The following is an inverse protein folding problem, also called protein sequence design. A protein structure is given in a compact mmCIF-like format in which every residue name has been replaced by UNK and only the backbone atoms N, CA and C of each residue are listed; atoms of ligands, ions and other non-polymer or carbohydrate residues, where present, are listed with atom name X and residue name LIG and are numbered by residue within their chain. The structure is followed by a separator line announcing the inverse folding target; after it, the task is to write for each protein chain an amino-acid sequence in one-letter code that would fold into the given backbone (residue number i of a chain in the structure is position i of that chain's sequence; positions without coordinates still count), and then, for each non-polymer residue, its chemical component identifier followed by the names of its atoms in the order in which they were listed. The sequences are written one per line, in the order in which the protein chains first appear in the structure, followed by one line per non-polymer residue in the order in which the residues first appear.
data_IF_526866282359
#
_entry.id   IF_526866282359
#
_cell.length_a   1.000
_cell.length_b   1.000
_cell.length_c   1.000
_cell.angle_alpha   90.00
_cell.angle_beta   90.00
_cell.angle_gamma   90.00
#
_symmetry.space_group_name_H-M   'P 1'
#
loop_
_entity.id
_entity.type
_entity.pdbx_description
1 polymer ?
#
# COMPACT_ATOMS: atom_id res chain seq x y z
N UNK A 1 -29.84 -74.41 48.25
CA UNK A 1 -30.52 -73.94 47.18
C UNK A 1 -30.17 -72.42 46.72
N UNK A 2 -29.53 -72.00 45.88
CA UNK A 2 -29.75 -70.57 45.20
C UNK A 2 -30.49 -68.95 46.07
N UNK A 3 -29.65 -68.31 45.95
CA UNK A 3 -29.23 -67.36 45.37
C UNK A 3 -30.14 -65.64 46.27
N UNK A 4 -28.78 -64.53 46.41
CA UNK A 4 -28.01 -64.25 45.80
C UNK A 4 -27.28 -63.12 46.47
N UNK A 5 -25.74 -62.83 46.50
CA UNK A 5 -25.74 -61.63 46.40
C UNK A 5 -25.54 -60.55 45.99
N UNK A 6 -25.93 -59.44 46.23
CA UNK A 6 -26.71 -58.34 45.61
C UNK A 6 -24.99 -57.30 45.78
N UNK A 7 -24.59 -57.06 44.30
CA UNK A 7 -23.58 -56.05 44.13
C UNK A 7 -24.27 -54.99 44.13
N UNK A 8 -23.72 -54.21 45.33
CA UNK A 8 -23.63 -52.46 45.75
C UNK A 8 -22.78 -51.81 43.97
N UNK A 9 -23.48 -51.58 43.51
CA UNK A 9 -22.83 -51.16 42.16
C UNK A 9 -22.14 -49.37 42.43
N UNK A 10 -21.03 -49.56 42.24
CA UNK A 10 -20.05 -48.46 42.61
C UNK A 10 -21.00 -47.53 41.18
N UNK A 11 -21.51 -46.83 41.87
CA UNK A 11 -21.61 -45.75 40.42
C UNK A 11 -20.93 -44.23 40.48
N UNK A 12 -19.69 -44.44 40.21
CA UNK A 12 -18.69 -42.92 40.23
C UNK A 12 -19.35 -42.32 39.09
N UNK A 13 -19.98 -41.23 39.53
CA UNK A 13 -20.48 -40.19 38.66
C UNK A 13 -19.36 -39.05 38.37
N UNK A 14 -18.77 -39.67 37.41
CA UNK A 14 -17.64 -38.57 36.74
C UNK A 14 -18.26 -37.49 36.07
N UNK A 15 -18.31 -36.54 37.27
CA UNK A 15 -18.76 -35.06 36.58
C UNK A 15 -17.28 -34.91 35.72
N UNK A 16 -18.22 -35.58 34.18
CA UNK A 16 -16.71 -34.61 33.24
C UNK A 16 -17.39 -32.88 33.23
N UNK A 17 -16.90 -32.48 34.15
CA UNK A 17 -17.05 -30.88 33.55
C UNK A 17 -16.08 -30.44 32.36
N UNK A 18 -17.21 -30.63 31.48
CA UNK A 18 -17.08 -30.21 30.07
C UNK A 18 -16.64 -28.79 30.32
N UNK A 19 -15.42 -28.06 30.58
CA UNK A 19 -14.89 -27.04 30.46
C UNK A 19 -14.81 -26.54 28.78
N UNK A 20 -16.03 -26.05 28.18
CA UNK A 20 -16.50 -25.46 27.21
C UNK A 20 -15.05 -24.38 27.17
N UNK A 21 -14.09 -24.58 26.91
CA UNK A 21 -13.13 -23.17 26.96
C UNK A 21 -13.75 -22.20 25.72
N UNK A 22 -14.51 -21.42 26.38
CA UNK A 22 -15.09 -20.73 24.95
C UNK A 22 -13.60 -19.83 24.58
N UNK A 23 -13.45 -20.25 23.52
CA UNK A 23 -12.31 -19.70 22.48
C UNK A 23 -12.60 -18.32 22.41
N UNK A 24 -11.91 -17.00 23.13
CA UNK A 24 -12.01 -15.82 23.14
C UNK A 24 -11.57 -15.66 22.01
N UNK A 25 -12.72 -14.78 20.96
CA UNK A 25 -12.47 -14.09 19.74
C UNK A 25 -11.19 -13.54 19.00
N UNK A 26 -10.15 -14.32 18.58
CA UNK A 26 -9.40 -13.42 18.33
C UNK A 26 -9.23 -12.07 17.91
N UNK A 27 -8.03 -10.97 18.48
CA UNK A 27 -8.32 -9.61 17.64
C UNK A 27 -8.30 -9.93 16.09
N UNK A 28 -9.12 -8.67 15.78
CA UNK A 28 -9.04 -8.88 14.29
C UNK A 28 -8.05 -7.51 13.88
N UNK A 29 -7.18 -7.53 12.93
CA UNK A 29 -5.77 -6.78 12.28
C UNK A 29 -6.30 -6.66 10.77
N UNK A 30 -5.96 -5.53 11.03
CA UNK A 30 -6.11 -4.85 9.54
C UNK A 30 -4.89 -4.70 9.09
N UNK A 31 -4.13 -4.73 7.72
CA UNK A 31 -3.21 -4.17 7.09
C UNK A 31 -2.74 -4.13 5.72
N UNK A 32 -2.19 -2.63 5.64
CA UNK A 32 -1.74 -1.93 4.17
C UNK A 32 -0.48 -3.25 3.70
N UNK A 33 -0.52 -3.86 2.85
CA UNK A 33 0.82 -4.87 2.30
C UNK A 33 0.44 -4.61 0.83
N UNK A 34 2.11 -5.05 0.35
CA UNK A 34 2.03 -5.46 -0.69
C UNK A 34 1.84 -7.00 -1.09
N UNK A 35 1.65 -7.65 -2.37
CA UNK A 35 1.34 -8.69 -2.58
C UNK A 35 2.04 -9.77 -1.70
N UNK A 36 3.94 -9.24 -1.67
CA UNK A 36 4.26 -10.23 -0.64
C UNK A 36 4.07 -10.32 0.68
N UNK A 37 3.39 -8.91 1.07
CA UNK A 37 3.09 -8.94 2.50
C UNK A 37 4.37 -7.68 3.19
N UNK A 38 4.86 -7.31 2.38
CA UNK A 38 5.87 -6.18 3.25
C UNK A 38 4.75 -4.86 3.10
N UNK A 39 5.52 -4.66 4.29
CA UNK A 39 4.35 -2.69 4.46
C UNK A 39 5.55 -1.33 4.23
N UNK A 40 6.13 -1.89 3.38
CA UNK A 40 7.09 -0.77 2.43
C UNK A 40 6.87 -1.08 0.99
N UNK A 41 6.41 -0.26 0.24
CA UNK A 41 6.00 -1.19 -1.46
C UNK A 41 6.61 0.14 -2.31
N UNK A 42 7.67 -0.46 -2.42
CA UNK A 42 8.67 0.04 -3.97
C UNK A 42 8.23 0.06 -5.01
N UNK A 43 8.31 1.16 -5.87
CA UNK A 43 7.65 1.22 -7.29
C UNK A 43 8.56 1.90 -7.97
N UNK A 44 7.91 2.38 -9.24
CA UNK A 44 8.57 3.15 -9.97
C UNK A 44 7.64 4.39 -10.24
N UNK A 45 8.24 5.42 -11.01
CA UNK A 45 7.10 6.37 -11.76
C UNK A 45 7.10 5.83 -12.98
N UNK A 46 5.55 5.91 -13.06
CA UNK A 46 4.57 5.14 -14.15
C UNK A 46 4.10 3.46 -13.79
N UNK A 47 4.63 2.99 -12.47
CA UNK A 47 4.37 1.78 -11.91
C UNK A 47 2.43 2.27 -11.83
N UNK A 48 2.14 0.53 -11.89
CA UNK A 48 0.65 0.55 -11.22
C UNK A 48 1.34 0.07 -9.70
N UNK A 49 0.75 0.76 -9.17
CA UNK A 49 1.18 0.44 -7.37
C UNK A 49 -0.28 -0.31 -6.44
N UNK A 50 0.34 -1.81 -6.44
CA UNK A 50 -1.27 -2.55 -6.15
C UNK A 50 -0.65 -2.62 -4.63
N UNK A 51 -1.66 -1.81 -3.35
CA UNK A 51 -1.48 -2.08 -2.43
C UNK A 51 -2.88 -2.93 -1.55
N UNK A 52 -2.62 -3.80 -1.32
CA UNK A 52 -3.70 -5.10 -0.86
C UNK A 52 -3.99 -4.72 1.42
N UNK A 53 -5.26 -4.58 1.26
CA UNK A 53 -5.78 -4.69 2.50
C UNK A 53 -6.21 -6.18 3.32
N UNK A 54 -5.12 -6.35 3.80
CA UNK A 54 -5.33 -7.98 4.41
C UNK A 54 -5.97 -8.22 5.52
N UNK A 55 -6.57 -9.16 6.20
CA UNK A 55 -6.95 -9.16 7.24
C UNK A 55 -6.30 -10.51 8.10
N UNK A 56 -5.99 -10.56 9.65
CA UNK A 56 -5.39 -11.71 10.16
C UNK A 56 -6.07 -13.00 9.78
N UNK A 57 -7.40 -12.91 10.66
CA UNK A 57 -8.88 -13.90 10.30
C UNK A 57 -10.02 -13.14 9.58
N UNK A 58 -9.99 -13.63 8.51
CA UNK A 58 -11.79 -13.24 7.64
C UNK A 58 -12.87 -14.28 8.26
N UNK A 59 -12.82 -14.99 9.49
CA UNK A 59 -13.75 -15.46 10.22
C UNK A 59 -15.00 -14.97 10.37
N UNK A 60 -16.20 -14.91 10.39
CA UNK A 60 -17.28 -14.72 10.36
C UNK A 60 -17.23 -13.15 9.84
N UNK A 61 -16.86 -12.60 9.17
CA UNK A 61 -16.57 -11.15 8.24
C UNK A 61 -17.25 -11.17 6.96
N UNK A 62 -18.59 -10.14 6.68
CA UNK A 62 -19.48 -10.47 5.72
C UNK A 62 -19.38 -8.45 5.42
N UNK A 63 -18.94 -7.91 6.05
CA UNK A 63 -18.73 -6.70 5.71
C UNK A 63 -17.98 -6.09 5.74
N UNK A 64 -17.15 -4.99 5.36
CA UNK A 64 -16.54 -3.83 5.61
C UNK A 64 -16.71 -2.24 5.14
N UNK A 65 -16.61 -1.22 6.44
CA UNK A 65 -16.40 -0.24 5.98
C UNK A 65 -15.42 0.55 6.40
N UNK A 66 -14.50 1.18 5.63
CA UNK A 66 -13.40 2.36 6.46
C UNK A 66 -13.31 3.25 5.02
N UNK A 67 -12.12 4.45 5.63
CA UNK A 67 -11.15 5.33 4.70
C UNK A 67 -10.00 4.32 4.64
N UNK A 68 -9.26 5.05 3.53
CA UNK A 68 -8.52 4.83 2.97
C UNK A 68 -7.75 6.23 2.83
N UNK A 69 -6.94 6.52 3.50
CA UNK A 69 -6.22 7.88 3.68
C UNK A 69 -4.62 7.56 2.86
N UNK A 70 -4.45 9.06 2.05
CA UNK A 70 -3.20 9.41 1.31
C UNK A 70 -3.14 10.50 0.56
N UNK A 71 -1.95 10.98 -0.01
CA UNK A 71 -1.71 11.89 -0.48
C UNK A 71 -2.19 11.93 -1.88
N UNK A 72 -3.54 12.38 -1.98
CA UNK A 72 -4.57 12.53 -3.30
C UNK A 72 -3.34 13.53 -4.43
N UNK A 73 -2.45 14.62 -3.96
CA UNK A 73 -1.71 15.25 -4.53
C UNK A 73 -0.37 14.53 -5.35
N UNK A 74 0.01 13.21 -5.02
CA UNK A 74 0.71 12.84 -4.84
C UNK A 74 0.38 11.01 -5.59
N UNK A 75 -0.79 10.83 -5.06
CA UNK A 75 -1.36 9.67 -5.43
C UNK A 75 -2.72 9.47 -5.70
N UNK A 76 -2.99 8.69 -6.93
CA UNK A 76 -4.07 8.43 -7.59
C UNK A 76 -4.78 6.90 -7.41
N UNK A 77 -5.84 6.86 -6.91
CA UNK A 77 -6.39 5.51 -6.80
C UNK A 77 -7.29 4.98 -8.02
N UNK A 78 -6.84 4.30 -8.81
CA UNK A 78 -7.30 4.03 -10.44
C UNK A 78 -8.34 3.21 -10.35
N UNK A 79 -8.08 2.07 -9.38
CA UNK A 79 -8.93 0.91 -9.35
C UNK A 79 -8.98 0.34 -8.03
N UNK A 80 -10.43 -0.19 -7.63
CA UNK A 80 -9.82 -1.27 -6.48
C UNK A 80 -10.44 -3.15 -6.37
N UNK A 81 -10.37 -3.90 -6.29
CA UNK A 81 -10.38 -5.19 -7.10
C UNK A 81 -10.77 -5.87 -5.15
N UNK A 82 -11.66 -7.39 -5.53
CA UNK A 82 -11.69 -7.93 -4.21
C UNK A 82 -12.30 -9.60 -4.88
N UNK A 83 -11.62 -10.41 -4.93
CA UNK A 83 -11.86 -11.54 -4.86
C UNK A 83 -12.93 -12.00 -3.63
N UNK A 84 -12.67 -11.59 -2.15
CA UNK A 84 -13.13 -11.96 -0.76
C UNK A 84 -14.83 -11.01 -1.34
N UNK A 85 -14.83 -10.06 -1.20
CA UNK A 85 -16.36 -9.36 -1.82
C UNK A 85 -16.89 -9.58 -3.41
N UNK A 86 -16.84 -10.33 -3.57
CA UNK A 86 -16.92 -10.96 -4.99
C UNK A 86 -18.16 -10.76 -5.87
N UNK A 87 -18.50 -11.27 -6.92
CA UNK A 87 -19.35 -10.03 -7.85
C UNK A 87 -20.80 -10.72 -7.29
N UNK A 88 -21.76 -10.03 -7.39
CA UNK A 88 -23.49 -10.54 -7.69
C UNK A 88 -23.44 -11.83 -7.84
N UNK A 89 -23.35 -11.77 -8.74
CA UNK A 89 -23.47 -13.97 -9.39
C UNK A 89 -22.24 -14.62 -8.75
N UNK A 90 -21.36 -14.25 -8.44
CA UNK A 90 -20.52 -15.35 -7.50
C UNK A 90 -20.58 -15.58 -5.90
N UNK A 91 -21.37 -14.29 -6.04
CA UNK A 91 -22.10 -14.22 -4.26
C UNK A 91 -23.75 -15.06 -4.21
N UNK A 92 -23.65 -15.36 -5.88
CA UNK A 92 -25.75 -15.71 -6.01
C UNK A 92 -26.24 -14.68 -4.93
N UNK A 93 -26.04 -13.37 -5.55
CA UNK A 93 -27.15 -12.36 -5.03
C UNK A 93 -28.11 -11.78 -6.05
N UNK A 94 -29.09 -12.07 -5.84
CA UNK A 94 -30.24 -11.99 -7.00
C UNK A 94 -29.87 -10.15 -7.53
N UNK A 95 -30.07 -10.32 -8.70
CA UNK A 95 -29.91 -8.78 -9.34
C UNK A 95 -30.95 -8.42 -10.42
N UNK A 96 -31.75 -7.33 -10.47
CA UNK A 96 -32.48 -7.00 -11.31
C UNK A 96 -32.65 -7.57 -12.40
N UNK A 97 -33.32 -8.38 -13.35
CA UNK A 97 -33.41 -9.19 -14.34
C UNK A 97 -32.91 -10.27 -14.55
N UNK A 98 -31.82 -11.00 -13.34
CA UNK A 98 -30.74 -11.44 -13.43
C UNK A 98 -29.22 -10.91 -14.10
N UNK A 99 -29.20 -9.71 -14.74
CA UNK A 99 -28.31 -9.39 -15.53
C UNK A 99 -26.41 -9.03 -14.82
N UNK A 100 -26.41 -9.39 -13.44
CA UNK A 100 -24.89 -10.12 -12.74
C UNK A 100 -25.05 -8.28 -12.24
N UNK A 101 -25.38 -7.18 -12.27
CA UNK A 101 -25.39 -6.06 -11.84
C UNK A 101 -26.72 -5.07 -10.83
N UNK A 102 -26.30 -4.03 -10.16
CA UNK A 102 -27.37 -3.36 -9.93
C UNK A 102 -27.24 -1.80 -10.47
N UNK A 103 -27.81 -1.06 -10.98
CA UNK A 103 -27.82 0.54 -11.10
C UNK A 103 -28.10 1.49 -10.22
N UNK A 104 -27.18 2.32 -9.87
CA UNK A 104 -27.46 2.95 -8.85
C UNK A 104 -26.56 4.30 -9.64
N UNK A 105 -27.95 5.37 -9.67
CA UNK A 105 -27.54 6.70 -10.31
C UNK A 105 -26.42 6.80 -11.76
N UNK A 106 -27.38 5.90 -12.41
CA UNK A 106 -26.50 5.42 -14.08
C UNK A 106 -25.22 4.71 -13.76
N UNK A 107 -24.73 4.62 -12.71
CA UNK A 107 -23.44 3.73 -12.55
C UNK A 107 -23.82 1.73 -12.30
N UNK A 108 -23.34 1.54 -13.04
CA UNK A 108 -23.78 -0.15 -13.13
C UNK A 108 -22.33 -0.76 -11.65
N UNK A 109 -23.20 -1.10 -10.80
CA UNK A 109 -22.22 -2.32 -10.03
C UNK A 109 -22.08 -3.52 -10.21
N UNK A 110 -21.29 -4.65 -10.32
CA UNK A 110 -21.09 -6.04 -10.29
C UNK A 110 -20.77 -6.33 -9.33
N UNK A 111 -20.21 -5.58 -8.13
CA UNK A 111 -19.87 -6.37 -6.88
C UNK A 111 -20.68 -5.49 -6.02
N UNK A 112 -20.89 -5.63 -4.93
CA UNK A 112 -21.31 -4.68 -3.95
C UNK A 112 -20.08 -4.07 -2.66
N UNK A 113 -19.41 -3.82 -4.06
CA UNK A 113 -18.28 -3.03 -3.52
C UNK A 113 -18.36 -1.21 -3.80
N UNK A 114 -18.88 -0.34 -2.85
CA UNK A 114 -19.09 1.16 -3.19
C UNK A 114 -17.51 1.70 -3.14
N UNK A 115 -17.21 2.56 -3.54
CA UNK A 115 -16.32 3.91 -3.15
C UNK A 115 -16.60 4.99 -3.60
N UNK A 116 -16.00 5.84 -2.47
CA UNK A 116 -16.54 7.22 -2.43
C UNK A 116 -14.92 8.25 -2.57
N UNK A 117 -14.34 8.58 -3.00
CA UNK A 117 -13.29 9.58 -2.99
C UNK A 117 -13.70 10.96 -2.27
N UNK A 118 -12.29 11.41 -1.58
CA UNK A 118 -13.03 12.70 -0.78
C UNK A 118 -11.21 13.12 -0.67
N UNK A 119 -11.19 14.29 0.30
CA UNK A 119 -10.04 15.08 0.14
C UNK A 119 -8.89 14.36 0.50
N UNK A 120 -8.90 14.24 1.38
CA UNK A 120 -7.53 13.08 1.27
C UNK A 120 -7.75 11.56 1.16
N UNK A 121 -8.65 11.15 0.56
CA UNK A 121 -8.68 9.53 0.42
C UNK A 121 -9.87 8.86 -0.56
N UNK A 122 -9.77 7.89 -0.01
CA UNK A 122 -11.24 7.35 -0.33
C UNK A 122 -11.67 6.25 0.91
N UNK A 123 -13.43 6.73 0.95
CA UNK A 123 -13.92 5.74 1.35
C UNK A 123 -14.36 4.38 0.88
N UNK A 124 -14.64 3.12 1.50
CA UNK A 124 -14.38 2.01 0.72
C UNK A 124 -15.54 1.24 1.76
N UNK A 125 -16.43 0.75 0.93
CA UNK A 125 -17.15 -0.55 1.84
C UNK A 125 -18.13 -1.04 0.68
N UNK A 126 -18.25 -2.82 1.78
CA UNK A 126 -18.46 -3.87 0.95
C UNK A 126 -18.89 -4.64 1.63
N UNK A 127 -19.80 -5.76 1.01
CA UNK A 127 -20.50 -6.72 1.67
C UNK A 127 -20.53 -8.20 1.23
N UNK A 128 -20.85 -9.18 1.51
CA UNK A 128 -20.87 -10.45 1.26
C UNK A 128 -21.96 -11.10 1.89
N UNK A 129 -22.30 -12.16 1.22
CA UNK A 129 -23.82 -13.06 1.96
C UNK A 129 -23.41 -14.13 2.52
N UNK A 130 -22.42 -14.57 2.37
CA UNK A 130 -21.83 -15.84 3.43
C UNK A 130 -20.62 -15.24 4.30
N UNK A 131 -20.37 -15.86 5.01
CA UNK A 131 -18.95 -15.32 5.89
C UNK A 131 -17.82 -15.70 5.56
N UNK A 132 -16.77 -14.80 5.33
CA UNK A 132 -15.07 -14.91 5.25
C UNK A 132 -15.16 -16.25 6.32
N UNK A 133 -13.75 -16.91 5.58
CA UNK A 133 -13.35 -17.97 6.13
C UNK A 133 -11.66 -17.74 5.87
N UNK A 134 -10.90 -18.37 6.68
CA UNK A 134 -9.61 -18.71 6.70
C UNK A 134 -8.46 -17.11 7.15
N UNK A 135 -7.53 -17.47 7.40
CA UNK A 135 -6.21 -16.63 7.98
C UNK A 135 -5.80 -15.49 6.87
N UNK A 136 -5.42 -14.80 6.91
CA UNK A 136 -4.41 -13.63 5.94
C UNK A 136 -4.91 -13.74 4.76
N UNK A 137 -6.15 -13.21 4.60
CA UNK A 137 -7.28 -12.79 3.89
C UNK A 137 -6.82 -11.70 3.12
N UNK A 138 -7.11 -11.21 1.54
CA UNK A 138 -7.01 -9.98 1.07
C UNK A 138 -8.52 -9.77 0.86
N UNK A 139 -8.60 -8.62 1.49
CA UNK A 139 -10.24 -8.04 1.66
C UNK A 139 -10.19 -6.90 0.18
N UNK A 140 -9.30 -6.07 -0.25
CA UNK A 140 -9.38 -5.65 -1.14
C UNK A 140 -7.89 -5.41 -1.75
N UNK A 141 -8.17 -5.32 -3.07
CA UNK A 141 -6.46 -4.95 -3.95
C UNK A 141 -6.23 -3.15 -4.00
N UNK A 142 -6.17 -2.66 -3.94
CA UNK A 142 -5.90 -0.96 -4.51
C UNK A 142 -5.04 -0.66 -4.70
N UNK A 143 -5.31 -0.80 -6.38
CA UNK A 143 -4.18 -0.15 -7.11
C UNK A 143 -3.98 1.53 -7.38
N UNK A 144 -2.92 1.71 -6.78
CA UNK A 144 -2.89 3.36 -6.78
C UNK A 144 -1.49 3.37 -8.02
N UNK A 145 -1.38 4.80 -9.18
CA UNK A 145 -0.88 5.52 -9.63
C UNK A 145 -0.10 6.23 -9.13
N UNK A 146 1.22 6.98 -9.76
CA UNK A 146 1.91 8.05 -8.30
C UNK A 146 1.41 9.04 -10.02
N UNK A 147 0.98 10.26 -9.16
CA UNK A 147 0.49 11.58 -10.43
C UNK A 147 1.22 12.81 -9.78
N UNK A 148 2.31 12.39 -8.77
CA UNK A 148 2.98 13.68 -8.55
C UNK A 148 3.56 14.00 -9.64
N UNK A 149 4.70 15.29 -9.01
CA UNK A 149 5.87 15.99 -9.62
C UNK A 149 7.15 15.22 -9.40
N UNK A 150 7.97 14.57 -10.21
CA UNK A 150 9.16 13.64 -10.07
C UNK A 150 10.40 14.50 -9.70
N UNK A 151 9.99 16.13 -9.36
CA UNK A 151 11.26 16.62 -8.92
C UNK A 151 11.76 16.50 -7.57
N UNK A 152 11.83 15.31 -6.80
CA UNK A 152 12.51 14.93 -5.24
C UNK A 152 12.27 13.56 -5.41
N UNK A 153 12.69 12.87 -6.34
CA UNK A 153 12.62 11.08 -5.97
C UNK A 153 14.06 10.84 -5.18
N UNK A 154 13.39 9.55 -3.81
CA UNK A 154 12.36 8.85 -3.65
C UNK A 154 11.37 9.76 -3.34
N UNK A 155 10.48 9.76 -2.80
CA UNK A 155 9.33 9.76 -2.51
C UNK A 155 8.45 9.10 -1.82
N UNK A 156 8.89 8.72 -0.14
CA UNK A 156 7.73 8.04 0.62
C UNK A 156 6.59 8.57 0.97
N UNK A 157 5.36 8.09 0.67
CA UNK A 157 4.36 8.39 0.80
C UNK A 157 3.60 7.22 2.30
N UNK A 158 2.78 7.97 3.18
CA UNK A 158 2.04 6.88 3.84
C UNK A 158 0.65 6.71 3.78
N UNK A 159 0.28 5.39 3.56
CA UNK A 159 -1.41 5.12 3.07
C UNK A 159 -1.50 4.33 4.68
N UNK A 160 -2.81 4.74 5.20
CA UNK A 160 -3.55 4.37 6.18
C UNK A 160 -4.97 3.82 6.42
N UNK A 161 -5.24 3.72 7.03
CA UNK A 161 -6.68 2.84 6.94
C UNK A 161 -7.44 3.90 8.52
N UNK A 162 -8.29 4.31 8.14
CA UNK A 162 -9.36 4.81 9.72
C UNK A 162 -10.83 4.79 9.10
N UNK A 163 -11.31 4.93 10.45
CA UNK A 163 -12.57 4.38 10.97
C UNK A 163 -13.54 5.82 9.78
N UNK A 164 -14.42 4.56 9.40
CA UNK A 164 -15.14 6.21 8.80
C UNK A 164 -16.58 6.76 9.46
N UNK A 165 -16.54 8.13 9.31
CA UNK A 165 -17.69 9.07 10.05
C UNK A 165 -18.85 9.51 8.81
N UNK A 166 -19.74 9.13 9.50
CA UNK A 166 -21.20 9.14 8.51
C UNK A 166 -21.80 10.42 9.59
N UNK A 167 -22.44 11.00 8.73
CA UNK A 167 -22.78 12.65 9.19
C UNK A 167 -24.39 12.67 8.39
N UNK A 168 -24.76 11.68 7.15
CA UNK A 168 -25.91 11.83 6.81
C UNK A 168 -27.12 12.36 7.74
N UNK A 169 -27.75 13.05 8.11
CA UNK A 169 -29.21 13.29 9.13
C UNK A 169 -30.28 12.79 7.58
N UNK A 170 -30.73 12.56 6.39
CA UNK A 170 -31.32 12.17 5.97
C UNK A 170 -31.81 11.14 6.13
N UNK A 171 -30.20 10.07 6.15
CA UNK A 171 -30.12 8.90 6.24
C UNK A 171 -30.57 8.34 7.92
N UNK A 172 -30.81 9.23 8.98
CA UNK A 172 -31.32 8.69 10.36
C UNK A 172 -29.92 8.78 11.18
N UNK A 173 -28.21 9.17 10.46
CA UNK A 173 -27.52 9.59 11.20
C UNK A 173 -27.00 10.77 11.92
N UNK A 174 -26.28 10.87 12.73
CA UNK A 174 -26.01 12.07 13.95
C UNK A 174 -25.38 13.44 13.01
N UNK A 175 -25.77 14.36 13.18
CA UNK A 175 -25.29 15.65 12.12
C UNK A 175 -23.59 16.05 13.05
N UNK A 176 -23.38 15.12 13.49
CA UNK A 176 -21.90 15.42 14.09
C UNK A 176 -21.06 14.16 13.58
N UNK A 177 -22.07 13.39 13.00
CA UNK A 177 -21.28 12.22 12.60
C UNK A 177 -21.08 11.03 13.69
N UNK A 178 -21.33 9.71 12.83
CA UNK A 178 -21.37 8.49 13.74
C UNK A 178 -20.03 7.36 13.38
N UNK A 179 -18.82 6.92 14.06
CA UNK A 179 -18.16 6.01 13.38
C UNK A 179 -18.87 4.62 13.33
N UNK A 180 -18.47 4.47 11.79
CA UNK A 180 -18.81 3.05 11.43
C UNK A 180 -17.79 1.85 11.84
N UNK A 181 -18.13 0.60 12.03
CA UNK A 181 -17.34 -0.27 12.54
C UNK A 181 -16.45 -0.83 11.19
N UNK A 182 -15.22 -0.47 11.60
CA UNK A 182 -14.70 -1.43 10.40
C UNK A 182 -14.80 -2.59 9.80
N UNK A 183 -15.48 -3.64 10.53
CA UNK A 183 -15.94 -5.14 10.13
C UNK A 183 -17.18 -5.17 10.93
N UNK A 184 -18.06 -5.74 9.73
CA UNK A 184 -19.20 -6.35 10.34
C UNK A 184 -19.49 -7.87 9.69
N UNK A 185 -19.90 -8.20 10.84
CA UNK A 185 -19.75 -10.14 10.40
C UNK A 185 -21.21 -10.84 10.60
N UNK A 186 -21.20 -12.28 10.06
CA UNK A 186 -22.47 -12.98 10.20
C UNK A 186 -22.54 -14.26 11.15
N UNK A 187 -23.16 -14.52 11.72
CA UNK A 187 -22.71 -16.15 12.52
C UNK A 187 -24.06 -16.66 11.34
N UNK A 188 -23.91 -17.70 10.90
CA UNK A 188 -24.21 -18.66 10.16
C UNK A 188 -24.96 -20.08 10.85
N UNK A 189 -26.05 -20.24 11.03
CA UNK A 189 -26.96 -21.44 11.16
C UNK A 189 -27.85 -21.08 12.60
N UNK A 190 -27.46 -19.86 12.94
CA UNK A 190 -28.77 -19.03 13.66
C UNK A 190 -30.00 -19.05 13.62
N UNK A 191 -31.01 -19.60 14.06
CA UNK A 191 -32.26 -19.97 13.18
C UNK A 191 -33.06 -18.50 12.84
N UNK A 192 -32.56 -17.67 13.32
CA UNK A 192 -33.05 -16.25 13.84
C UNK A 192 -34.06 -15.42 12.64
N UNK A 193 -34.78 -15.57 12.04
CA UNK A 193 -35.72 -15.28 11.40
C UNK A 193 -35.34 -13.36 10.96
N UNK A 194 -34.77 -12.80 11.49
CA UNK A 194 -33.76 -11.83 11.19
C UNK A 194 -31.95 -12.17 11.21
N UNK A 195 -31.81 -12.36 10.23
CA UNK A 195 -30.12 -11.82 10.39
C UNK A 195 -29.67 -10.49 10.62
N UNK A 196 -30.14 -10.64 12.21
CA UNK A 196 -29.51 -9.45 12.65
C UNK A 196 -28.04 -9.00 12.81
N UNK A 197 -27.42 -8.39 12.07
CA UNK A 197 -26.26 -8.13 12.13
C UNK A 197 -25.78 -7.08 13.45
N UNK A 198 -25.67 -8.38 14.17
CA UNK A 198 -24.88 -7.44 15.54
C UNK A 198 -23.77 -7.01 14.88
N UNK A 199 -22.89 -5.96 16.15
CA UNK A 199 -21.73 -5.68 16.19
C UNK A 199 -21.13 -7.10 16.94
N UNK A 200 -20.57 -7.88 16.00
CA UNK A 200 -20.31 -9.31 16.18
C UNK A 200 -19.78 -9.43 17.62
N UNK A 201 -20.62 -10.98 18.08
CA UNK A 201 -21.02 -10.65 19.56
C UNK A 201 -19.75 -11.33 20.50
N UNK A 202 -19.10 -10.21 20.90
CA UNK A 202 -17.51 -10.01 21.22
C UNK A 202 -17.27 -8.87 20.94
N UNK A 203 -15.99 -8.35 21.58
CA UNK A 203 -15.07 -7.12 20.78
C UNK A 203 -14.22 -7.62 19.80
N UNK A 204 -14.76 -7.98 18.44
CA UNK A 204 -13.74 -7.89 17.19
C UNK A 204 -14.37 -6.75 16.48
N UNK A 205 -13.51 -5.83 17.33
CA UNK A 205 -12.91 -4.07 17.14
C UNK A 205 -11.87 -4.70 15.94
N UNK A 206 -11.50 -4.08 14.84
CA UNK A 206 -10.24 -4.28 14.53
C UNK A 206 -9.43 -3.42 15.88
N UNK A 207 -8.71 -4.17 15.97
CA UNK A 207 -7.69 -3.52 17.49
C UNK A 207 -6.15 -3.19 16.73
N UNK A 208 -5.90 -3.46 15.74
CA UNK A 208 -4.78 -2.81 15.29
C UNK A 208 -4.89 -2.91 13.80
N UNK A 209 -4.49 -1.76 13.34
CA UNK A 209 -4.41 -1.34 11.79
C UNK A 209 -2.48 -0.73 11.76
N UNK A 210 -1.96 -1.34 11.08
CA UNK A 210 -1.23 -1.39 9.96
C UNK A 210 -1.09 -0.52 8.83
N UNK A 211 -0.56 0.59 8.68
CA UNK A 211 -0.41 1.07 7.63
C UNK A 211 0.95 0.49 6.79
N UNK A 212 1.02 1.44 5.52
CA UNK A 212 2.11 1.00 4.76
C UNK A 212 2.72 2.62 4.15
N UNK A 213 3.65 2.20 3.58
CA UNK A 213 4.64 3.30 3.32
C UNK A 213 4.46 2.59 1.56
N UNK A 214 4.02 3.50 0.76
CA UNK A 214 4.76 3.58 -1.18
C UNK A 214 5.77 4.61 -1.17
N UNK A 215 7.16 3.74 -1.86
CA UNK A 215 8.24 4.11 -2.22
C UNK A 215 8.32 4.17 -3.74
N UNK A 216 8.13 5.73 -4.05
CA UNK A 216 8.48 5.87 -5.34
C UNK A 216 9.67 6.20 -5.62
N UNK A 217 10.29 5.47 -6.80
CA UNK A 217 11.57 6.04 -6.94
C UNK A 217 11.11 6.40 -8.58
N UNK A 218 12.59 6.98 -8.66
CA UNK A 218 12.90 7.62 -10.73
C UNK A 218 12.61 6.08 -11.34
N UNK A 219 11.98 6.12 -12.83
CA UNK A 219 12.43 5.38 -13.91
C UNK A 219 13.70 5.44 -13.98
N UNK A 220 14.13 4.01 -14.05
CA UNK A 220 15.18 4.09 -14.99
C UNK A 220 15.21 3.57 -16.48
N UNK A 221 15.31 4.59 -17.39
CA UNK A 221 14.99 4.24 -18.74
C UNK A 221 16.96 4.74 -19.39
N UNK A 222 17.15 3.62 -20.23
CA UNK A 222 18.46 3.97 -20.51
C UNK A 222 18.32 3.19 -22.26
N UNK A 223 17.90 4.48 -23.22
CA UNK A 223 17.70 4.08 -24.60
C UNK A 223 19.00 4.15 -25.40
N UNK A 224 20.29 4.19 -24.86
CA UNK A 224 21.48 3.94 -26.06
C UNK A 224 21.96 2.70 -25.67
N UNK A 225 21.72 2.05 -23.77
CA UNK A 225 21.94 0.71 -23.41
C UNK A 225 23.25 0.50 -22.86
N UNK A 226 23.82 1.93 -22.53
CA UNK A 226 25.35 2.36 -21.88
C UNK A 226 25.41 1.95 -20.43
N UNK A 227 24.01 1.93 -20.15
CA UNK A 227 23.98 1.61 -18.57
C UNK A 227 23.68 2.91 -17.57
N UNK A 228 23.75 3.85 -18.35
CA UNK A 228 22.92 5.18 -17.45
C UNK A 228 21.61 5.71 -17.61
N UNK A 229 20.96 6.42 -16.84
CA UNK A 229 20.02 7.04 -16.85
C UNK A 229 19.68 8.07 -17.58
N UNK A 230 19.29 7.80 -18.49
CA UNK A 230 18.60 8.84 -20.03
C UNK A 230 18.31 10.25 -19.00
N UNK A 231 17.72 9.91 -17.79
CA UNK A 231 17.36 11.49 -17.20
C UNK A 231 18.38 12.16 -16.14
N UNK A 232 19.05 11.32 -16.14
CA UNK A 232 20.70 11.28 -15.43
C UNK A 232 21.16 11.98 -16.29
N UNK A 233 21.76 11.81 -17.54
CA UNK A 233 22.25 12.34 -18.61
C UNK A 233 21.74 13.26 -19.43
N UNK A 234 20.55 13.72 -19.16
CA UNK A 234 19.74 15.10 -19.70
C UNK A 234 19.73 16.24 -18.27
N UNK A 235 20.01 15.62 -17.33
CA UNK A 235 20.15 16.74 -16.39
C UNK A 235 21.52 17.16 -16.16
N UNK A 236 22.43 16.34 -16.20
CA UNK A 236 24.08 16.48 -16.19
C UNK A 236 24.18 17.22 -17.55
N UNK A 237 23.89 17.16 -18.65
CA UNK A 237 24.49 17.21 -19.90
C UNK A 237 25.04 19.12 -19.82
N UNK A 238 26.36 18.84 -20.44
CA UNK A 238 26.58 20.35 -20.18
C UNK A 238 26.05 21.12 -20.46
N UNK A 239 26.29 22.76 -20.06
CA UNK A 239 25.50 23.59 -20.46
C UNK A 239 25.59 23.82 -22.48
N UNK A 240 25.22 24.37 -22.94
CA UNK A 240 24.85 24.81 -24.53
C UNK A 240 25.54 23.49 -25.23
N UNK A 241 25.19 22.34 -24.35
CA UNK A 241 24.76 20.99 -25.54
C UNK A 241 23.93 21.19 -25.98
N UNK A 242 23.24 20.40 -27.24
CA UNK A 242 22.25 20.36 -28.33
C UNK A 242 21.31 19.05 -27.37
N UNK A 243 20.55 19.45 -26.66
CA UNK A 243 19.93 18.27 -26.28
C UNK A 243 19.23 17.49 -27.06
N UNK A 244 19.28 17.25 -28.44
CA UNK A 244 18.90 16.05 -29.17
C UNK A 244 20.10 15.46 -29.19
N UNK A 245 21.18 15.58 -28.79
CA UNK A 245 22.48 14.56 -28.29
C UNK A 245 22.39 14.07 -27.05
N UNK A 246 21.93 14.53 -26.53
CA UNK A 246 22.38 14.33 -24.56
C UNK A 246 22.78 12.90 -24.15
N UNK A 247 22.11 12.13 -24.89
CA UNK A 247 21.99 10.36 -24.75
C UNK A 247 23.27 10.02 -25.34
N UNK A 248 24.06 10.90 -25.72
CA UNK A 248 25.75 10.00 -26.50
C UNK A 248 26.66 11.09 -26.13
N UNK A 249 26.47 11.82 -24.84
CA UNK A 249 27.47 12.77 -24.17
C UNK A 249 28.29 12.02 -23.87
N UNK A 250 27.16 11.36 -22.84
CA UNK A 250 27.82 10.35 -21.44
C UNK A 250 27.77 9.01 -22.51
N UNK A 251 29.02 8.30 -21.76
CA UNK A 251 29.11 6.59 -22.09
C UNK A 251 29.76 5.80 -21.12
N UNK A 252 28.97 4.70 -20.87
CA UNK A 252 29.62 3.41 -19.99
C UNK A 252 31.41 3.85 -19.68
N UNK A 253 31.76 3.51 -20.54
CA UNK A 253 33.20 3.83 -20.31
C UNK A 253 33.99 5.10 -20.92
N UNK A 254 33.00 6.36 -20.60
CA UNK A 254 34.05 7.88 -21.21
C UNK A 254 34.07 8.19 -20.34
N UNK A 255 34.39 9.57 -19.64
CA UNK A 255 35.08 10.15 -18.95
C UNK A 255 34.95 11.42 -19.40
N UNK A 256 33.69 11.82 -19.49
CA UNK A 256 33.18 13.43 -20.30
C UNK A 256 34.14 14.57 -19.73
N UNK A 257 34.31 15.18 -18.50
CA UNK A 257 35.34 15.92 -17.56
C UNK A 257 36.30 15.60 -17.08
N UNK A 258 37.17 14.24 -17.93
CA UNK A 258 38.59 14.05 -17.79
C UNK A 258 39.25 13.63 -16.40
N UNK A 259 38.36 13.71 -15.46
CA UNK A 259 38.48 13.59 -13.93
C UNK A 259 39.51 12.27 -13.70
N UNK A 260 38.96 10.61 -14.40
CA UNK A 260 39.41 10.00 -14.52
C UNK A 260 38.14 8.84 -13.76
N UNK A 261 37.29 9.59 -13.62
CA UNK A 261 35.77 8.45 -13.50
C UNK A 261 35.02 8.49 -14.17
N UNK A 262 34.75 7.37 -14.94
CA UNK A 262 33.93 6.83 -15.69
C UNK A 262 32.44 7.55 -15.99
N UNK A 263 31.96 7.79 -17.11
CA UNK A 263 29.91 8.42 -16.72
C UNK A 263 29.61 7.38 -15.93
N UNK A 264 29.43 6.21 -16.01
CA UNK A 264 28.60 5.20 -15.69
C UNK A 264 29.17 5.26 -13.98
N UNK A 265 30.56 5.57 -13.63
CA UNK A 265 30.78 5.29 -11.76
C UNK A 265 30.12 6.80 -11.50
N UNK A 266 29.93 7.82 -12.18
CA UNK A 266 29.08 8.71 -11.52
C UNK A 266 28.21 9.16 -11.33
N UNK A 267 27.21 8.26 -12.29
CA UNK A 267 26.10 7.97 -12.83
C UNK A 267 25.37 6.95 -11.42
N UNK A 268 26.39 5.20 -11.03
CA UNK A 268 26.44 4.52 -9.70
C UNK A 268 26.31 5.55 -8.66
N UNK A 269 27.07 6.40 -8.26
CA UNK A 269 27.54 7.45 -7.49
C UNK A 269 26.46 8.03 -6.75
N UNK A 270 25.46 9.04 -8.22
CA UNK A 270 24.68 10.03 -7.77
C UNK A 270 23.45 8.75 -7.11
N UNK A 271 22.92 7.73 -7.70
CA UNK A 271 22.21 6.75 -6.70
C UNK A 271 22.54 6.33 -5.44
N UNK A 272 23.58 6.38 -5.51
CA UNK A 272 23.78 5.83 -3.43
C UNK A 272 23.19 7.17 -2.21
N UNK A 273 23.20 7.94 -3.24
CA UNK A 273 23.15 9.36 -2.06
C UNK A 273 23.30 9.53 -0.57
N UNK A 274 24.73 9.40 -0.80
CA UNK A 274 25.41 9.30 1.01
C UNK A 274 27.00 9.55 0.74
N UNK A 275 26.52 9.80 -0.56
CA UNK A 275 28.18 9.54 -1.49
C UNK A 275 29.23 8.37 -0.76
N UNK A 276 28.67 6.83 -1.13
CA UNK A 276 29.38 6.10 -0.86
C UNK A 276 29.76 5.31 -2.28
N UNK A 277 30.90 4.66 -2.31
CA UNK A 277 31.17 4.09 -3.36
C UNK A 277 30.39 2.27 -3.40
N UNK A 278 30.91 1.82 -4.05
CA UNK A 278 30.22 0.54 -4.34
C UNK A 278 30.10 -0.48 -3.34
N UNK A 279 31.41 -0.07 -2.83
CA UNK A 279 32.03 -0.62 -1.79
C UNK A 279 31.84 -0.38 -0.08
N UNK A 280 31.05 0.80 -0.51
CA UNK A 280 29.61 1.19 0.81
C UNK A 280 30.73 2.06 1.74
N UNK A 281 32.08 2.41 1.24
CA UNK A 281 32.55 3.29 1.70
C UNK A 281 32.24 4.60 1.73
N UNK A 282 32.41 5.62 2.33
CA UNK A 282 32.53 7.00 2.35
C UNK A 282 32.97 7.68 1.20
N UNK A 283 32.42 8.31 0.38
CA UNK A 283 33.00 9.34 -0.78
C UNK A 283 33.88 10.20 -0.08
N UNK A 284 34.96 10.45 -0.24
CA UNK A 284 35.95 11.45 -0.38
C UNK A 284 36.55 11.32 -1.37
N UNK A 285 36.44 12.84 -2.44
CA UNK A 285 36.48 13.63 -3.39
C UNK A 285 37.96 13.73 -3.33
N UNK A 286 38.95 13.31 -2.50
CA UNK A 286 40.26 13.37 -2.04
C UNK A 286 40.96 12.53 -2.51
N UNK A 287 40.24 11.02 -1.70
CA UNK A 287 41.34 10.10 -1.80
C UNK A 287 40.44 9.58 -3.13
N UNK A 288 41.78 8.79 -3.64
CA UNK A 288 42.31 8.75 -5.19
C UNK A 288 41.61 6.93 -5.34
N UNK A 289 40.36 6.38 -5.36
CA UNK A 289 40.07 5.50 -5.54
C UNK A 289 40.59 4.71 -7.40
N UNK A 290 41.20 5.70 -7.99
CA UNK A 290 42.41 5.08 -9.23
C UNK A 290 42.89 6.88 -9.14
N UNK A 291 44.11 6.86 -9.52
CA UNK A 291 45.19 8.37 -9.94
C UNK A 291 44.02 9.48 -10.41
N UNK A 292 43.58 10.44 -9.64
CA UNK A 292 43.29 11.72 -10.09
C UNK A 292 41.92 11.99 -10.29
N UNK A 293 40.49 11.16 -9.95
CA UNK A 293 39.19 12.00 -9.98
C UNK A 293 38.75 12.71 -8.84
N UNK A 294 37.64 13.71 -9.53
CA UNK A 294 37.00 14.62 -8.41
C UNK A 294 35.26 14.30 -8.66
N UNK A 295 35.34 13.46 -9.46
CA UNK A 295 33.76 13.07 -9.31
C UNK A 295 32.51 14.70 -10.36
N UNK A 296 32.10 14.13 -11.34
CA UNK A 296 31.21 15.12 -12.35
C UNK A 296 30.85 16.56 -11.44
N UNK A 297 31.51 17.23 -12.31
CA UNK A 297 31.35 19.05 -11.77
C UNK A 297 30.59 19.23 -12.83
N UNK A 298 29.22 19.24 -13.27
CA UNK A 298 28.72 20.02 -14.53
C UNK A 298 29.61 21.75 -15.10
N UNK A 299 30.02 21.33 -15.59
CA UNK A 299 30.84 22.73 -16.05
C UNK A 299 30.22 23.92 -16.39
N UNK A 300 29.55 24.33 -16.02
CA UNK A 300 28.58 25.88 -16.51
C UNK A 300 27.81 26.23 -14.85
N UNK A 301 27.70 25.38 -14.33
CA UNK A 301 27.18 25.84 -12.69
C UNK A 301 28.01 26.47 -12.03
N UNK A 302 28.81 27.44 -12.46
CA UNK A 302 29.83 28.28 -11.33
C UNK A 302 28.41 28.97 -9.83
N UNK A 303 28.45 28.25 -9.26
CA UNK A 303 28.40 29.09 -7.85
C UNK A 303 29.75 29.69 -7.84
N UNK A 304 29.38 31.50 -8.31
CA UNK A 304 30.08 32.43 -8.29
C UNK A 304 30.38 32.51 -6.64
N UNK A 305 32.12 32.20 -6.38
CA UNK A 305 32.30 32.06 -4.89
C UNK A 305 31.70 33.50 -4.38
N UNK A 306 30.92 33.35 -3.35
CA UNK A 306 30.28 35.11 -2.86
C UNK A 306 31.43 36.00 -2.80
N UNK A 307 32.87 35.86 -2.76
CA UNK A 307 34.00 36.82 -2.79
C UNK A 307 34.12 37.45 -4.20
N UNK A 308 33.50 37.50 -5.05
CA UNK A 308 33.68 38.16 -6.31
C UNK A 308 32.52 39.41 -6.36
N UNK A 309 31.58 39.72 -5.36
CA UNK A 309 31.19 40.61 -5.25
C UNK A 309 31.60 42.35 -4.38
N UNK A 310 32.93 41.95 -4.33
CA UNK A 310 33.53 43.20 -3.48
C UNK A 310 34.86 43.73 -4.31
N UNK A 311 34.63 44.03 -5.10
CA UNK A 311 35.83 44.54 -6.00
C UNK A 311 34.81 45.54 -7.47
N UNK A 312 34.06 45.92 -7.39
CA UNK A 312 33.28 46.42 -8.71
C UNK A 312 32.36 47.39 -8.31
N UNK A 313 33.00 48.74 -7.04
CA UNK A 313 32.81 49.50 -6.24
C UNK A 313 33.56 50.32 -5.83
N UNK A 314 33.84 50.98 -6.10
CA UNK A 314 34.33 52.44 -6.77
C UNK A 314 34.24 52.79 -8.29
#
# INVERSE_FOLDING_TARGET
MHKGIGKICFTVLSVIFLCSTMTEAADKILSLVSGSGASTIEATVGDLIAVEVRINDATIVAGASFAITYDTTKLSLSSVASTFFNTFTNQSIPTPNNQGYVTVDSTNYYSPIVKNPFTTGTMLAAARVNNGTGANQTLFTLNFQFIGNSGTLPLTMPVTISQSIINNTNAGYNSAGEAIPFLVGIIEGTPDTYRSYPTLPGPTNVVTINPCNIVVNAAFVDTDGDGIDDNWEMANVPAGTDPSIALNVFFATGDYDRDGYTDLQEYLNSLVGDGKDPQGIAYDPKVKNAPNGIGYTPIGRNTLPAIMFLLLGQ
#
